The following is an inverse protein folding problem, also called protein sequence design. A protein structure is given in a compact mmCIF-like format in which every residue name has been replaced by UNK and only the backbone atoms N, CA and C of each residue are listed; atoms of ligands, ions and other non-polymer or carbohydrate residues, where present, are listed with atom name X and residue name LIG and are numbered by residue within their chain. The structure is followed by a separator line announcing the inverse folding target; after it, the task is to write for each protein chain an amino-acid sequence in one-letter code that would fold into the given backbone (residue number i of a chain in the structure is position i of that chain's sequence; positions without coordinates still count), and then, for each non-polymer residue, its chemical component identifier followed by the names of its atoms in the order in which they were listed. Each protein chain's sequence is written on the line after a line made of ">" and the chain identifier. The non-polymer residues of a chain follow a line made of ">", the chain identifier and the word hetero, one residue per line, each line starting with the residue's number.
data_IF_220155300951
#
_entry.id   IF_220155300951
#
_cell.length_a   1.000
_cell.length_b   1.000
_cell.length_c   1.000
_cell.angle_alpha   90.00
_cell.angle_beta   90.00
_cell.angle_gamma   90.00
#
_symmetry.space_group_name_H-M   'P 1'
#
loop_
_entity.id
_entity.type
_entity.pdbx_description
1 polymer ?
#
# COMPACT_ATOMS: atom_id res chain seq x y z
N UNK A 1 18.37 -20.98 8.35
CA UNK A 1 17.08 -20.55 6.67
C UNK A 1 17.02 -19.26 6.45
N UNK A 2 17.32 -18.65 5.46
CA UNK A 2 17.10 -17.07 4.75
C UNK A 2 15.34 -17.36 5.59
N UNK A 3 14.77 -16.23 6.27
CA UNK A 3 14.18 -15.86 6.78
C UNK A 3 12.89 -15.37 6.22
N UNK A 4 11.89 -14.82 6.01
CA UNK A 4 10.92 -14.31 4.80
C UNK A 4 10.97 -12.85 4.92
N UNK A 5 11.64 -12.14 6.12
CA UNK A 5 12.02 -11.02 6.21
C UNK A 5 13.14 -10.40 5.38
N UNK A 6 14.46 -11.48 5.60
CA UNK A 6 15.98 -11.18 4.03
C UNK A 6 14.99 -11.26 2.76
N UNK A 7 14.59 -12.41 2.57
CA UNK A 7 13.95 -12.14 1.10
C UNK A 7 12.95 -11.08 0.67
N UNK A 8 12.53 -10.24 1.69
CA UNK A 8 11.62 -8.88 1.62
C UNK A 8 12.53 -8.20 1.39
N UNK A 9 13.79 -7.96 2.20
CA UNK A 9 15.32 -7.38 2.12
C UNK A 9 16.11 -6.77 0.81
N UNK A 10 15.64 -7.82 0.45
CA UNK A 10 16.67 -8.68 -0.43
C UNK A 10 16.06 -7.91 -2.06
N UNK A 11 14.57 -8.56 -2.15
CA UNK A 11 13.55 -7.87 -2.97
C UNK A 11 13.54 -5.81 -2.72
N UNK A 12 13.61 -5.56 -2.09
CA UNK A 12 13.70 -4.44 -1.41
C UNK A 12 14.73 -3.51 -2.01
N UNK A 13 15.98 -4.04 -1.81
CA UNK A 13 17.17 -3.99 -2.48
C UNK A 13 17.37 -3.95 -3.90
N UNK A 14 16.74 -4.95 -4.52
CA UNK A 14 16.41 -4.76 -5.69
C UNK A 14 16.09 -4.52 -7.25
N UNK A 15 15.91 -3.89 -7.69
CA UNK A 15 15.66 -2.74 -8.92
C UNK A 15 14.37 -2.66 -9.00
N UNK A 16 13.73 -3.72 -8.91
CA UNK A 16 12.28 -3.97 -8.87
C UNK A 16 11.50 -3.56 -7.50
N UNK A 17 11.72 -3.50 -6.17
CA UNK A 17 11.63 -2.93 -5.16
C UNK A 17 11.97 -1.89 -4.96
N UNK A 18 13.51 -1.25 -5.88
CA UNK A 18 13.33 0.23 -5.86
C UNK A 18 12.18 0.92 -6.93
N UNK A 19 11.87 0.46 -8.03
CA UNK A 19 10.70 0.62 -8.72
C UNK A 19 9.25 0.54 -7.85
N UNK A 20 9.37 -0.72 -6.88
CA UNK A 20 7.55 -0.49 -6.02
C UNK A 20 8.06 0.77 -5.16
N UNK A 21 8.89 1.15 -4.88
CA UNK A 21 9.29 2.29 -3.65
C UNK A 21 8.64 3.68 -4.72
N UNK A 22 9.35 3.58 -5.36
CA UNK A 22 9.31 4.93 -6.29
C UNK A 22 7.83 4.77 -7.27
N UNK A 23 6.88 4.10 -7.33
CA UNK A 23 5.98 4.05 -7.26
C UNK A 23 4.83 4.01 -6.09
N UNK A 24 4.95 3.49 -5.40
CA UNK A 24 4.65 3.52 -3.65
C UNK A 24 4.88 5.42 -3.60
N UNK A 25 5.86 6.18 -3.55
CA UNK A 25 5.91 7.37 -3.52
C UNK A 25 4.92 8.09 -4.43
N UNK A 26 5.24 8.14 -5.53
CA UNK A 26 4.51 9.07 -6.62
C UNK A 26 3.22 8.68 -5.93
N UNK A 27 2.45 7.27 -5.88
CA UNK A 27 0.91 6.99 -5.71
C UNK A 27 1.12 8.02 -3.87
N UNK A 28 1.73 7.52 -2.80
CA UNK A 28 1.54 8.80 -1.70
C UNK A 28 1.43 10.60 -2.05
N UNK A 29 2.42 10.79 -3.06
CA UNK A 29 2.69 11.99 -3.36
C UNK A 29 1.34 12.41 -3.81
N UNK A 30 0.66 12.23 -4.63
CA UNK A 30 -0.59 12.25 -5.59
C UNK A 30 -2.16 12.00 -4.74
N UNK A 31 -2.65 13.24 -3.92
CA UNK A 31 -3.66 13.35 -3.35
C UNK A 31 -4.54 12.69 -3.79
N UNK A 32 -4.82 12.63 -5.10
CA UNK A 32 -6.13 11.97 -5.54
C UNK A 32 -6.41 10.88 -5.48
N UNK A 33 -4.93 9.80 -5.34
CA UNK A 33 -4.71 8.74 -5.14
C UNK A 33 -5.07 8.23 -3.24
N UNK A 34 -4.77 9.19 -2.62
CA UNK A 34 -4.92 9.13 -1.39
C UNK A 34 -6.97 9.42 -0.87
N UNK A 35 -7.31 10.14 -1.56
CA UNK A 35 -9.42 10.38 -1.90
C UNK A 35 -9.26 9.24 -2.12
N UNK A 36 -9.33 8.69 -3.29
CA UNK A 36 -9.74 7.10 -3.74
C UNK A 36 -9.10 5.85 -2.57
N UNK A 37 -8.18 5.97 -2.23
CA UNK A 37 -7.99 4.63 -0.90
C UNK A 37 -8.56 5.30 0.11
N UNK A 38 -9.05 6.35 0.58
CA UNK A 38 -9.42 6.79 1.43
C UNK A 38 -11.14 6.74 1.14
N UNK A 39 -11.44 6.99 0.03
CA UNK A 39 -13.05 6.43 -0.16
C UNK A 39 -13.29 5.06 -0.16
N UNK A 40 -12.50 4.31 -0.77
CA UNK A 40 -12.11 3.05 -0.89
C UNK A 40 -12.33 1.92 0.58
N UNK A 41 -11.17 2.80 1.81
CA UNK A 41 -11.44 2.37 2.91
C UNK A 41 -12.33 2.91 3.75
N UNK A 42 -12.95 4.09 3.19
CA UNK A 42 -14.15 4.32 4.12
C UNK A 42 -15.85 3.35 3.71
N UNK A 43 -15.42 2.78 2.34
CA UNK A 43 -16.47 2.17 1.81
C UNK A 43 -16.05 0.55 2.48
N UNK A 44 -14.96 0.32 2.38
CA UNK A 44 -14.89 -1.17 3.03
C UNK A 44 -15.00 -0.92 4.52
N UNK A 45 -14.35 -0.02 5.55
CA UNK A 45 -15.04 0.44 6.65
C UNK A 45 -16.79 0.25 6.91
N UNK A 46 -17.24 1.10 6.01
CA UNK A 46 -18.68 1.63 6.25
C UNK A 46 -19.86 0.72 6.03
N UNK A 47 -19.18 -0.43 5.77
CA UNK A 47 -20.58 -1.31 5.35
C UNK A 47 -20.74 -2.11 6.39
N UNK A 48 -20.58 -2.08 7.79
CA UNK A 48 -20.75 -2.50 9.07
C UNK A 48 -21.68 -1.72 9.88
N UNK A 49 -21.68 -0.33 9.61
CA UNK A 49 -22.84 0.57 10.57
C UNK A 49 -23.53 1.06 10.51
N UNK A 50 -24.69 -0.07 9.62
CA UNK A 50 -26.12 0.19 9.37
C UNK A 50 -27.22 -0.89 10.22
N UNK A 51 -26.83 -1.04 11.01
CA UNK A 51 -28.11 -1.66 11.95
C UNK A 51 -28.03 -1.19 13.21
N UNK A 52 -29.26 -0.24 13.70
CA UNK A 52 -30.11 -0.14 14.80
C UNK A 52 -31.16 1.04 14.06
#
# INVERSE_FOLDING_TARGET
>A
MPSVIDRIMRFARSPQGRKARARAERLARDPRTQAKIRGLLSRGRGGGRRRH
#
